data_IF_379638007754
#
_entry.id   IF_379638007754
#
_cell.length_a   1.000
_cell.length_b   1.000
_cell.length_c   1.000
_cell.angle_alpha   90.00
_cell.angle_beta   90.00
_cell.angle_gamma   90.00
#
_symmetry.space_group_name_H-M   'P 1'
#
loop_
_entity.id
_entity.type
_entity.pdbx_description
1 polymer ?
#
# COMPACT_ATOMS: atom_id res chain seq x y z
N UNK A 1 -45.06 17.52 52.18
CA UNK A 1 -45.62 17.70 50.63
C UNK A 1 -45.88 16.67 50.14
N UNK A 2 -46.87 16.47 49.53
CA UNK A 2 -47.65 15.04 49.33
C UNK A 2 -47.04 14.49 47.86
N UNK A 3 -46.56 13.39 47.58
CA UNK A 3 -46.49 12.06 46.76
C UNK A 3 -47.66 12.29 45.75
N UNK A 4 -47.60 12.22 44.33
CA UNK A 4 -48.85 12.01 43.69
C UNK A 4 -48.21 10.86 42.95
N UNK A 5 -48.46 9.19 42.92
CA UNK A 5 -48.97 8.60 42.35
C UNK A 5 -49.85 8.67 41.21
N UNK A 6 -50.16 8.28 39.88
CA UNK A 6 -50.61 7.64 38.86
C UNK A 6 -50.37 6.98 38.49
N UNK A 7 -50.88 5.81 38.55
CA UNK A 7 -50.91 4.73 37.85
C UNK A 7 -51.95 4.73 36.58
N UNK A 8 -51.69 4.48 35.16
CA UNK A 8 -52.56 3.88 34.00
C UNK A 8 -52.13 3.09 33.00
N UNK A 9 -52.35 1.74 33.34
CA UNK A 9 -52.13 0.42 32.28
C UNK A 9 -52.59 0.34 31.09
N UNK A 10 -52.51 1.09 30.04
CA UNK A 10 -53.49 0.74 28.75
C UNK A 10 -52.68 -0.06 27.74
N UNK A 11 -52.72 -1.85 27.81
CA UNK A 11 -52.29 -2.46 27.17
C UNK A 11 -53.71 -2.05 25.76
N UNK A 12 -52.99 -1.70 24.63
CA UNK A 12 -53.30 -1.65 23.27
C UNK A 12 -52.34 -3.22 22.86
N UNK A 13 -53.02 -3.93 22.88
CA UNK A 13 -53.60 -5.29 22.04
C UNK A 13 -53.36 -5.37 20.73
N UNK A 14 -52.81 -5.26 19.75
CA UNK A 14 -53.15 -5.09 18.75
C UNK A 14 -52.99 -6.29 17.97
N UNK A 15 -53.65 -7.45 18.17
CA UNK A 15 -53.34 -8.74 17.45
C UNK A 15 -54.19 -8.50 15.93
N UNK A 16 -53.04 -8.70 15.24
CA UNK A 16 -53.50 -9.76 14.15
C UNK A 16 -54.18 -9.10 12.71
N UNK A 17 -53.68 -8.30 11.82
CA UNK A 17 -53.68 -8.75 10.37
C UNK A 17 -53.04 -8.65 9.22
N UNK A 18 -52.12 -9.17 9.29
CA UNK A 18 -51.20 -8.94 7.88
C UNK A 18 -51.53 -10.48 7.37
N UNK A 19 -52.57 -10.73 6.20
CA UNK A 19 -52.85 -11.40 5.05
C UNK A 19 -51.68 -11.15 4.51
N UNK A 20 -50.30 -11.78 4.59
CA UNK A 20 -48.95 -11.84 3.87
C UNK A 20 -49.25 -13.02 2.76
N UNK A 21 -49.76 -12.88 1.82
CA UNK A 21 -49.86 -14.03 0.94
C UNK A 21 -48.70 -14.47 0.61
N UNK A 22 -48.13 -15.95 1.11
CA UNK A 22 -47.43 -16.86 0.72
C UNK A 22 -47.59 -17.35 -0.12
N UNK A 23 -47.02 -16.35 -1.26
CA UNK A 23 -46.84 -16.91 -2.98
C UNK A 23 -45.64 -17.96 -2.64
N UNK A 24 -46.00 -19.45 -2.85
CA UNK A 24 -45.28 -20.50 -2.49
C UNK A 24 -43.94 -21.10 -4.04
N UNK A 25 -43.34 -19.77 -3.78
CA UNK A 25 -42.42 -20.40 -5.12
C UNK A 25 -42.20 -22.06 -4.61
N UNK A 26 -42.88 -22.87 -6.05
CA UNK A 26 -42.37 -23.93 -6.46
C UNK A 26 -40.77 -23.84 -6.51
N UNK A 27 -40.33 -24.18 -6.19
CA UNK A 27 -38.69 -25.02 -6.23
C UNK A 27 -38.21 -23.82 -7.55
N UNK A 28 -37.50 -22.68 -7.30
CA UNK A 28 -36.67 -22.46 -8.63
C UNK A 28 -35.80 -24.07 -8.23
N UNK A 29 -35.83 -24.71 -9.71
CA UNK A 29 -34.94 -25.67 -10.44
C UNK A 29 -33.33 -25.13 -10.06
N UNK A 30 -32.53 -25.81 -8.88
CA UNK A 30 -31.33 -25.44 -8.31
C UNK A 30 -30.70 -24.45 -9.92
N UNK A 31 -30.69 -23.87 -10.85
CA UNK A 31 -29.85 -23.05 -11.26
C UNK A 31 -28.39 -23.80 -10.19
N UNK A 32 -28.04 -24.43 -10.91
CA UNK A 32 -26.42 -24.85 -11.25
C UNK A 32 -25.57 -23.78 -11.74
N UNK A 33 -25.51 -22.33 -11.46
CA UNK A 33 -24.81 -21.43 -11.59
C UNK A 33 -23.61 -22.41 -11.77
N UNK A 34 -23.53 -22.24 -13.21
CA UNK A 34 -22.18 -23.03 -13.80
C UNK A 34 -21.16 -21.57 -13.60
N UNK A 35 -20.25 -21.56 -11.94
CA UNK A 35 -19.74 -20.58 -11.48
C UNK A 35 -18.30 -20.62 -12.22
N UNK A 36 -18.45 -21.12 -13.18
CA UNK A 36 -17.28 -20.95 -14.28
C UNK A 36 -17.21 -19.32 -13.86
N UNK A 37 -17.03 -18.48 -13.03
CA UNK A 37 -16.25 -17.56 -12.65
C UNK A 37 -14.85 -17.89 -12.22
N UNK A 38 -14.36 -18.32 -13.53
CA UNK A 38 -12.60 -17.95 -13.37
C UNK A 38 -12.59 -16.49 -12.93
N UNK A 39 -11.83 -17.40 -11.63
CA UNK A 39 -11.60 -16.20 -10.40
C UNK A 39 -10.90 -15.26 -10.92
N UNK A 40 -11.31 -14.28 -11.71
CA UNK A 40 -10.58 -12.64 -12.59
C UNK A 40 -10.23 -12.30 -11.49
N UNK A 41 -9.11 -12.03 -11.76
CA UNK A 41 -8.34 -10.89 -10.44
C UNK A 41 -9.01 -9.86 -10.47
N UNK A 42 -9.01 -8.88 -9.30
CA UNK A 42 -9.69 -7.82 -9.24
C UNK A 42 -8.20 -7.04 -9.91
N UNK A 43 -9.16 -5.77 -10.65
CA UNK A 43 -8.04 -4.76 -11.30
C UNK A 43 -8.26 -3.50 -10.20
N UNK A 44 -7.15 -2.65 -11.02
CA UNK A 44 -7.07 -1.34 -10.25
C UNK A 44 -8.58 -0.82 -10.15
N UNK A 45 -9.33 -0.50 -11.29
CA UNK A 45 -11.08 -0.37 -10.97
C UNK A 45 -11.35 -0.30 -10.20
N UNK A 46 -11.51 -1.98 -9.58
CA UNK A 46 -12.03 -2.63 -9.08
C UNK A 46 -11.84 -2.31 -7.20
N UNK A 47 -10.30 -2.26 -7.13
CA UNK A 47 -9.90 -1.39 -5.61
C UNK A 47 -10.44 -0.04 -5.72
N UNK A 48 -10.12 0.87 -7.49
CA UNK A 48 -9.86 2.22 -6.56
C UNK A 48 -12.07 2.26 -6.51
N UNK A 49 -13.00 1.57 -6.66
CA UNK A 49 -14.25 2.03 -6.64
C UNK A 49 -14.81 1.33 -5.27
N UNK A 50 -14.25 0.36 -4.72
CA UNK A 50 -14.67 -0.53 -3.22
C UNK A 50 -13.67 -0.06 -2.62
N UNK A 51 -12.53 0.90 -2.52
CA UNK A 51 -11.50 1.01 -1.21
C UNK A 51 -11.15 2.56 -1.89
N UNK A 52 -10.62 2.87 -2.60
CA UNK A 52 -9.82 3.99 -2.65
C UNK A 52 -10.93 5.44 -2.71
N UNK A 53 -12.15 5.17 -3.95
CA UNK A 53 -12.92 6.57 -3.54
C UNK A 53 -13.77 6.53 -2.33
N UNK A 54 -14.38 5.56 -1.44
CA UNK A 54 -15.28 5.84 -0.81
C UNK A 54 -14.53 5.98 1.11
N UNK A 55 -13.07 5.78 0.78
CA UNK A 55 -12.09 5.85 1.98
C UNK A 55 -10.63 6.26 1.78
N UNK A 56 -10.39 6.70 0.95
CA UNK A 56 -9.11 7.22 0.71
C UNK A 56 -8.72 8.89 -0.25
N UNK A 57 -9.76 8.56 -1.22
CA UNK A 57 -9.20 10.32 -2.12
C UNK A 57 -9.66 11.23 -1.16
N UNK A 58 -10.90 11.24 -0.39
CA UNK A 58 -10.93 12.36 0.27
C UNK A 58 -9.67 13.30 0.95
N UNK A 59 -8.82 12.40 1.56
CA UNK A 59 -7.39 12.99 1.83
C UNK A 59 -6.09 12.38 0.78
N UNK A 60 -6.21 11.35 0.07
CA UNK A 60 -5.12 10.94 -0.50
C UNK A 60 -5.60 11.39 -2.14
N UNK A 61 -5.60 12.23 -2.68
CA UNK A 61 -6.22 12.79 -4.13
C UNK A 61 -4.98 11.85 -5.23
N UNK A 62 -3.46 11.46 -4.90
CA UNK A 62 -2.70 11.18 -5.53
C UNK A 62 -3.09 9.54 -5.94
N UNK A 63 -3.81 8.97 -5.12
CA UNK A 63 -4.57 7.48 -5.07
C UNK A 63 -5.67 7.26 -6.35
N UNK A 64 -6.04 8.77 -7.28
CA UNK A 64 -6.92 8.60 -7.84
C UNK A 64 -6.04 7.97 -9.52
N UNK A 65 -5.46 7.77 -9.40
CA UNK A 65 -4.40 7.04 -10.04
C UNK A 65 -3.82 5.89 -9.64
N UNK A 66 -3.61 4.63 -10.81
CA UNK A 66 -2.90 3.92 -10.60
C UNK A 66 -1.76 4.18 -10.03
N UNK A 67 -0.62 4.61 -10.78
CA UNK A 67 0.52 5.14 -10.60
C UNK A 67 0.97 5.63 -9.09
N UNK A 68 -0.04 6.33 -8.65
CA UNK A 68 0.02 6.75 -7.39
C UNK A 68 0.09 5.77 -6.67
N UNK A 69 -0.86 5.07 -6.74
CA UNK A 69 -1.17 3.78 -5.70
C UNK A 69 -0.06 3.17 -5.80
N UNK A 70 0.30 2.66 -6.88
CA UNK A 70 1.93 1.18 -6.93
C UNK A 70 2.92 1.89 -6.63
N UNK A 71 3.31 3.46 -6.60
CA UNK A 71 4.27 3.71 -5.70
C UNK A 71 4.16 3.58 -4.27
N UNK A 72 3.11 4.03 -3.63
CA UNK A 72 2.58 3.65 -2.19
C UNK A 72 1.84 2.64 -1.58
N UNK A 73 2.08 1.33 -2.62
CA UNK A 73 1.21 0.31 -2.83
C UNK A 73 1.52 -0.59 -1.40
N UNK A 74 3.13 -0.72 -0.39
CA UNK A 74 3.44 -1.08 0.46
C UNK A 74 2.90 -0.55 1.30
N UNK A 75 3.23 1.23 1.89
CA UNK A 75 2.53 1.74 2.91
C UNK A 75 1.36 1.51 3.06
N UNK A 76 0.47 1.49 1.41
CA UNK A 76 -1.09 1.50 1.90
C UNK A 76 -1.16 0.12 2.11
N UNK A 77 -0.72 -0.99 2.48
CA UNK A 77 -1.05 -1.98 2.76
C UNK A 77 -0.91 -2.42 4.49
N UNK A 78 0.28 -2.06 4.45
CA UNK A 78 0.69 -1.72 6.57
C UNK A 78 -0.02 -0.80 6.98
N UNK A 79 -0.84 0.42 6.54
CA UNK A 79 -1.52 0.69 7.33
C UNK A 79 -2.81 0.62 7.17
N UNK A 80 -3.43 -0.09 6.27
CA UNK A 80 -5.06 -0.52 6.28
C UNK A 80 -4.90 -1.89 7.11
N UNK A 81 -3.88 -2.90 6.83
CA UNK A 81 -3.85 -4.05 7.81
C UNK A 81 -3.62 -3.52 9.18
N UNK A 82 -3.07 -2.28 9.46
CA UNK A 82 -2.39 -2.40 10.88
C UNK A 82 -3.97 -1.17 11.35
N UNK A 83 -4.90 -1.41 10.46
CA UNK A 83 -6.10 -0.37 11.05
C UNK A 83 -5.54 1.02 11.26
N UNK A 84 -4.39 1.55 10.48
CA UNK A 84 -4.30 3.45 10.89
C UNK A 84 -5.08 3.76 9.89
N UNK A 85 -5.58 3.40 8.84
CA UNK A 85 -5.82 4.15 7.58
C UNK A 85 -7.46 3.44 7.32
N UNK A 86 -8.96 3.95 7.40
CA UNK A 86 -8.71 5.44 7.13
C UNK A 86 -8.66 5.98 8.42
N UNK A 87 -8.65 7.26 8.65
CA UNK A 87 -8.22 8.07 10.10
C UNK A 87 -9.63 8.77 10.37
N UNK A 88 -10.57 8.82 9.12
CA UNK A 88 -11.75 10.04 9.48
C UNK A 88 -13.04 8.77 9.37
N UNK A 89 -12.74 7.25 8.89
CA UNK A 89 -13.97 6.89 8.33
C UNK A 89 -13.53 5.53 9.77
N UNK A 90 -14.78 4.53 9.77
CA UNK A 90 -14.60 3.01 10.41
C UNK A 90 -13.23 2.36 9.37
N UNK A 91 -12.41 1.71 10.01
CA UNK A 91 -11.23 0.53 9.15
C UNK A 91 -12.30 0.01 8.63
N UNK A 92 -11.62 -0.45 7.20
CA UNK A 92 -11.93 -1.44 6.07
C UNK A 92 -12.56 -2.57 6.85
N UNK A 93 -13.46 -2.95 6.33
CA UNK A 93 -13.79 -4.24 6.64
C UNK A 93 -13.39 -5.14 6.27
N UNK A 94 -12.83 -6.89 6.83
CA UNK A 94 -12.03 -7.73 6.92
C UNK A 94 -12.14 -7.95 4.65
N UNK A 95 -13.55 -7.84 4.00
CA UNK A 95 -13.27 -8.12 2.78
C UNK A 95 -13.12 -6.89 1.80
N UNK A 96 -12.88 -6.04 2.35
CA UNK A 96 -12.18 -5.01 2.04
C UNK A 96 -10.33 -4.91 1.60
N UNK A 97 -10.19 -5.82 2.76
CA UNK A 97 -8.77 -5.71 3.03
C UNK A 97 -8.30 -6.88 2.65
N UNK A 98 -9.09 -8.33 2.21
CA UNK A 98 -8.88 -9.33 1.51
C UNK A 98 -8.79 -8.74 0.10
N UNK A 99 -9.82 -8.36 -0.21
CA UNK A 99 -9.64 -7.56 -1.75
C UNK A 99 -7.99 -6.73 -2.41
N UNK A 100 -7.98 -6.05 -1.37
CA UNK A 100 -6.74 -5.31 -1.87
C UNK A 100 -5.23 -6.23 -1.36
N UNK A 101 -5.01 -6.91 -0.18
CA UNK A 101 -4.38 -8.10 -0.52
C UNK A 101 -4.22 -9.16 -1.44
N UNK A 102 -4.99 -9.82 -1.83
CA UNK A 102 -5.51 -10.52 -3.24
C UNK A 102 -5.23 -9.73 -4.85
N UNK A 103 -5.06 -8.17 -4.79
CA UNK A 103 -4.64 -7.61 -5.76
C UNK A 103 -3.28 -7.31 -5.64
N UNK A 104 -2.71 -7.17 -4.78
CA UNK A 104 -1.08 -6.98 -4.18
C UNK A 104 -0.50 -8.72 -4.79
N UNK A 105 -0.68 -9.35 -3.80
CA UNK A 105 -0.63 -10.89 -4.70
C UNK A 105 -0.68 -10.70 -5.65
N UNK A 106 -1.09 -10.73 -6.41
CA UNK A 106 -1.80 -10.60 -8.28
C UNK A 106 -1.12 -9.62 -8.87
N UNK A 107 0.18 -9.01 -8.48
CA UNK A 107 0.97 -7.85 -8.56
C UNK A 107 0.57 -6.74 -9.50
N UNK A 108 -0.47 -6.32 -8.29
CA UNK A 108 -1.39 -5.06 -8.46
C UNK A 108 -1.98 -5.01 -10.06
N UNK A 109 -2.85 -5.75 -10.81
CA UNK A 109 -3.02 -5.41 -12.29
C UNK A 109 -3.92 -4.28 -12.38
N UNK A 110 -3.69 -3.59 -13.50
CA UNK A 110 -4.50 -2.55 -13.58
C UNK A 110 -5.51 -2.49 -13.98
N UNK A 111 -5.69 -3.60 -14.80
CA UNK A 111 -6.68 -4.18 -15.80
C UNK A 111 -7.34 -5.40 -15.03
N UNK A 112 -8.58 -6.12 -14.99
CA UNK A 112 -9.23 -6.80 -14.49
C UNK A 112 -8.92 -8.42 -15.10
N UNK A 113 -8.81 -9.85 -15.15
CA UNK A 113 -8.70 -10.23 -15.54
C UNK A 113 -7.04 -10.74 -16.52
N UNK A 114 -6.76 -9.49 -16.64
CA UNK A 114 -4.89 -10.00 -17.21
C UNK A 114 -4.16 -10.25 -16.12
N UNK A 115 -3.33 -11.01 -16.18
CA UNK A 115 -2.12 -11.16 -15.10
C UNK A 115 -1.41 -10.00 -16.05
N UNK A 116 -1.27 -9.43 -14.61
CA UNK A 116 0.26 -8.22 -15.16
C UNK A 116 1.01 -8.86 -15.83
N UNK A 117 1.07 -8.96 -17.17
CA UNK A 117 2.08 -9.22 -18.03
C UNK A 117 3.36 -8.57 -16.85
N UNK A 118 4.07 -9.77 -16.57
CA UNK A 118 5.12 -9.46 -15.17
C UNK A 118 6.08 -8.58 -16.41
N UNK A 119 5.92 -7.08 -16.31
CA UNK A 119 5.86 -5.99 -17.81
C UNK A 119 7.58 -6.87 -17.36
N UNK A 120 8.28 -7.49 -18.45
CA UNK A 120 9.61 -7.70 -18.36
C UNK A 120 10.27 -6.90 -17.82
N UNK A 121 11.13 -7.05 -16.47
CA UNK A 121 11.35 -6.23 -15.89
C UNK A 121 11.87 -5.06 -16.15
N UNK A 122 11.44 -4.02 -16.64
CA UNK A 122 12.04 -2.62 -17.63
C UNK A 122 13.49 -2.94 -17.01
N UNK A 123 14.30 -2.50 -17.81
CA UNK A 123 15.93 -3.19 -17.71
C UNK A 123 16.32 -2.21 -16.67
N UNK A 124 16.78 -2.31 -15.23
CA UNK A 124 17.22 -1.45 -14.77
C UNK A 124 18.26 -0.94 -14.87
N UNK A 125 17.76 1.18 -15.09
CA UNK A 125 18.49 2.10 -15.45
C UNK A 125 19.04 3.34 -14.46
N UNK A 126 20.34 3.44 -14.75
CA UNK A 126 20.87 4.45 -13.78
C UNK A 126 20.04 6.14 -13.47
N UNK A 127 19.51 6.04 -13.83
CA UNK A 127 18.70 7.12 -13.75
C UNK A 127 17.48 7.25 -12.41
N UNK A 128 16.95 8.73 -12.14
CA UNK A 128 16.08 8.51 -11.11
C UNK A 128 14.84 7.90 -11.54
N UNK A 129 14.71 7.89 -12.54
CA UNK A 129 12.56 7.14 -12.86
C UNK A 129 12.94 5.65 -12.29
N UNK A 130 14.07 5.41 -12.95
CA UNK A 130 14.43 3.33 -12.64
C UNK A 130 14.48 3.39 -11.14
N UNK A 131 15.86 3.95 -10.80
CA UNK A 131 15.92 3.79 -9.54
C UNK A 131 14.92 4.40 -8.41
N UNK A 132 14.10 5.52 -8.62
CA UNK A 132 12.98 5.82 -7.58
C UNK A 132 11.85 4.55 -7.23
N UNK A 133 11.50 3.64 -9.22
CA UNK A 133 10.02 3.45 -8.87
C UNK A 133 10.85 2.00 -8.95
N UNK A 134 12.05 1.50 -8.73
CA UNK A 134 12.43 0.28 -8.79
C UNK A 134 13.17 -0.19 -7.75
N UNK A 135 13.99 0.61 -6.49
CA UNK A 135 14.33 0.59 -5.41
C UNK A 135 14.56 1.61 -4.36
N UNK A 136 13.96 3.08 -4.49
CA UNK A 136 14.10 3.91 -3.59
C UNK A 136 12.77 3.97 -3.01
N UNK A 137 11.70 3.92 -3.84
CA UNK A 137 9.98 3.96 -3.16
C UNK A 137 9.50 2.50 -2.94
N UNK A 138 10.04 1.19 -3.45
CA UNK A 138 9.53 0.07 -2.74
C UNK A 138 10.21 -0.41 -1.65
N UNK A 139 11.54 -0.02 -1.52
CA UNK A 139 12.31 -0.36 -0.27
C UNK A 139 12.99 0.33 0.92
N UNK A 140 13.34 1.65 0.11
CA UNK A 140 13.71 2.87 1.34
C UNK A 140 12.52 3.60 1.37
N UNK A 141 11.77 4.35 0.99
CA UNK A 141 11.03 5.58 1.24
C UNK A 141 9.95 4.49 2.54
N UNK A 142 9.39 3.78 2.62
CA UNK A 142 8.87 2.59 3.58
C UNK A 142 9.18 3.54 4.95
N UNK A 143 10.18 3.48 5.21
CA UNK A 143 11.27 4.07 6.44
C UNK A 143 11.51 5.39 6.53
N UNK A 144 12.05 6.15 5.09
CA UNK A 144 13.07 6.58 4.94
C UNK A 144 12.14 8.21 4.12
N UNK A 145 11.40 8.23 4.86
CA UNK A 145 9.95 9.54 4.05
C UNK A 145 9.73 10.69 5.82
N UNK A 146 9.13 11.99 5.56
CA UNK A 146 9.44 12.78 6.43
C UNK A 146 8.12 12.19 7.78
N UNK A 147 7.23 11.30 7.69
CA UNK A 147 6.38 10.74 8.40
C UNK A 147 7.02 9.44 8.83
N UNK A 148 8.18 8.72 8.43
CA UNK A 148 8.60 7.48 8.69
C UNK A 148 9.14 7.11 9.62
N UNK A 149 9.74 6.09 9.84
CA UNK A 149 10.40 6.09 11.39
C UNK A 149 12.42 6.18 11.37
N UNK A 150 12.59 6.47 10.02
CA UNK A 150 14.14 6.91 10.06
C UNK A 150 13.73 8.36 9.12
N UNK A 151 12.81 9.35 9.55
CA UNK A 151 12.50 10.32 8.95
C UNK A 151 14.05 11.38 8.74
N UNK A 152 15.25 11.01 9.77
CA UNK A 152 16.02 11.83 10.03
C UNK A 152 16.77 11.74 8.66
N UNK A 153 16.75 10.69 7.77
CA UNK A 153 17.08 10.62 6.75
C UNK A 153 16.00 10.56 5.38
N UNK A 154 15.51 11.62 4.72
CA UNK A 154 14.60 11.44 4.01
C UNK A 154 15.22 11.35 2.05
N UNK A 155 14.36 10.66 1.74
CA UNK A 155 14.59 9.70 0.56
C UNK A 155 13.08 9.80 -0.86
N UNK A 156 12.18 10.64 0.25
CA UNK A 156 11.20 11.17 -1.14
C UNK A 156 11.71 11.58 -2.20
N UNK A 157 12.59 12.56 -2.63
CA UNK A 157 12.97 13.14 -3.41
C UNK A 157 14.22 13.09 -4.41
N UNK A 158 14.45 13.18 -5.22
CA UNK A 158 16.09 13.24 -5.90
C UNK A 158 16.92 14.46 -5.51
N UNK A 159 16.36 15.72 -5.28
CA UNK A 159 16.20 17.20 -4.71
C UNK A 159 16.94 16.93 -3.21
N UNK A 160 16.12 16.28 -2.57
CA UNK A 160 16.06 16.17 -1.43
C UNK A 160 17.70 14.90 -1.26
N UNK A 161 17.40 14.05 -1.87
CA UNK A 161 18.87 13.39 -1.90
C UNK A 161 20.08 13.64 -1.79
N UNK A 162 19.99 14.93 -3.12
CA UNK A 162 21.49 15.59 -3.91
C UNK A 162 21.70 16.36 -2.84
N UNK A 163 21.21 17.60 -2.13
CA UNK A 163 20.91 18.34 -0.78
C UNK A 163 21.51 17.89 0.83
N UNK A 164 21.46 16.47 0.81
CA UNK A 164 22.20 15.68 1.65
C UNK A 164 23.29 14.74 1.49
N UNK A 165 23.09 14.90 0.61
CA UNK A 165 25.14 14.00 -0.05
C UNK A 165 26.24 14.91 0.46
N UNK A 166 26.23 15.42 1.14
CA UNK A 166 27.67 16.05 2.18
C UNK A 166 27.01 15.28 3.22
N UNK A 167 26.54 15.09 3.98
CA UNK A 167 26.23 14.81 5.31
C UNK A 167 26.95 13.48 5.59
N UNK A 168 27.56 13.49 6.96
CA UNK A 168 28.35 12.46 7.08
C UNK A 168 27.68 11.63 8.30
N UNK A 169 27.53 9.82 8.29
CA UNK A 169 27.48 8.93 8.47
C UNK A 169 28.67 7.98 9.05
N UNK A 170 28.65 7.75 10.50
CA UNK A 170 29.17 6.71 11.20
C UNK A 170 31.09 7.23 10.88
N UNK A 171 32.22 6.00 10.57
CA UNK A 171 33.10 6.78 10.53
C UNK A 171 33.99 7.59 9.37
N UNK A 172 32.57 8.84 9.33
CA UNK A 172 33.27 9.73 8.39
C UNK A 172 32.98 9.67 6.77
N UNK A 173 32.15 8.55 6.76
CA UNK A 173 31.85 8.68 5.21
C UNK A 173 30.76 9.58 4.76
N UNK A 174 30.74 10.13 3.51
CA UNK A 174 29.76 10.87 3.32
C UNK A 174 28.70 10.15 2.85
N UNK A 175 26.97 10.97 3.05
CA UNK A 175 26.01 10.10 2.27
C UNK A 175 26.09 9.67 0.89
N UNK A 176 26.64 10.28 -0.24
CA UNK A 176 26.63 9.95 -1.48
C UNK A 176 28.17 11.00 -2.21
N UNK A 177 29.00 9.60 -2.00
CA UNK A 177 30.15 10.14 -2.41
C UNK A 177 30.19 9.79 -3.70
N UNK A 178 30.44 11.10 -4.86
CA UNK A 178 30.21 10.91 -6.29
C UNK A 178 31.71 10.59 -7.22
N UNK A 179 32.63 11.01 -6.36
CA UNK A 179 34.01 10.46 -6.27
C UNK A 179 34.66 8.92 -6.50
N UNK A 180 33.65 8.59 -5.16
CA UNK A 180 33.84 7.09 -4.85
C UNK A 180 32.51 6.52 -4.56
N UNK A 181 31.66 6.39 -5.67
CA UNK A 181 30.40 5.56 -5.36
C UNK A 181 29.94 4.55 -4.28
N UNK A 182 31.32 3.42 -4.41
CA UNK A 182 31.10 2.45 -3.27
C UNK A 182 31.35 2.68 -1.95
N UNK A 183 32.30 4.51 -1.66
CA UNK A 183 32.50 4.35 -0.63
C UNK A 183 31.62 5.38 0.06
N UNK A 184 30.33 5.91 -0.48
CA UNK A 184 29.17 6.34 0.19
C UNK A 184 28.67 5.29 0.95
N UNK A 185 28.57 6.34 2.14
CA UNK A 185 27.47 5.74 3.11
C UNK A 185 26.63 4.96 2.58
N UNK A 186 25.50 5.12 2.00
CA UNK A 186 24.43 4.25 1.35
C UNK A 186 24.92 3.46 0.76
N UNK A 187 25.75 3.15 0.04
CA UNK A 187 26.03 1.86 -0.17
C UNK A 187 26.44 1.29 0.28
N UNK A 188 27.35 1.31 1.57
CA UNK A 188 27.85 0.59 2.77
C UNK A 188 27.33 0.13 3.76
N UNK A 189 26.08 0.67 3.79
CA UNK A 189 25.23 0.18 4.77
C UNK A 189 23.77 -0.73 4.40
N UNK A 190 23.44 -0.48 3.24
CA UNK A 190 23.33 -1.74 2.01
C UNK A 190 23.92 -3.03 2.58
N UNK A 191 25.10 -2.88 2.06
CA UNK A 191 26.02 -4.04 2.53
C UNK A 191 26.57 -4.47 3.67
N UNK A 192 26.08 -3.74 4.95
CA UNK A 192 26.13 -4.50 6.36
C UNK A 192 25.10 -5.83 6.85
N UNK A 193 25.81 -6.91 7.32
CA UNK A 193 25.23 -7.68 7.56
C UNK A 193 24.85 -7.88 8.74
N UNK A 194 25.46 -7.44 9.65
CA UNK A 194 25.44 -7.19 11.17
C UNK A 194 23.69 -6.60 11.43
N UNK A 195 23.77 -4.86 10.95
CA UNK A 195 22.90 -4.21 10.83
C UNK A 195 22.77 -3.73 9.69
N UNK A 196 21.65 -5.00 9.08
CA UNK A 196 20.81 -4.66 7.68
C UNK A 196 20.12 -3.21 7.59
N UNK A 197 20.24 -2.99 6.06
CA UNK A 197 19.42 -2.08 5.36
C UNK A 197 18.40 -2.53 4.30
N UNK A 198 17.87 -2.86 4.17
CA UNK A 198 16.54 -2.46 5.27
C UNK A 198 16.60 -3.66 6.26
N UNK A 199 16.26 -3.17 7.79
CA UNK A 199 16.43 -4.15 8.98
C UNK A 199 15.44 -5.30 8.59
N UNK A 200 16.23 -5.83 9.44
CA UNK A 200 15.71 -7.47 9.12
C UNK A 200 14.00 -7.94 9.78
N UNK A 201 13.32 -7.28 10.75
CA UNK A 201 11.89 -6.91 10.97
C UNK A 201 11.22 -6.32 9.95
N UNK A 202 11.66 -5.65 8.70
CA UNK A 202 10.65 -5.08 8.13
C UNK A 202 10.03 -5.86 6.91
N UNK A 203 11.05 -7.21 6.90
CA UNK A 203 10.05 -8.04 6.26
C UNK A 203 10.53 -7.67 3.99
N UNK A 204 11.02 -6.20 4.54
CA UNK A 204 10.97 -6.06 2.69
C UNK A 204 12.88 -6.71 2.45
N UNK A 205 12.56 -7.00 1.17
CA UNK A 205 13.42 -7.73 0.29
C UNK A 205 14.93 -6.99 0.16
N UNK A 206 16.11 -7.34 1.09
CA UNK A 206 17.44 -6.41 0.63
C UNK A 206 17.36 -6.17 -0.83
N UNK A 207 18.47 -5.15 -1.33
CA UNK A 207 19.20 -5.17 -2.70
C UNK A 207 19.49 -6.64 -3.16
N UNK A 208 19.33 -6.83 -4.69
CA UNK A 208 20.26 -8.14 -5.11
C UNK A 208 21.74 -7.25 -5.78
N UNK A 209 22.29 -7.91 -6.11
CA UNK A 209 23.47 -7.39 -7.00
C UNK A 209 23.25 -6.39 -8.28
N UNK A 210 22.70 -6.73 -9.22
CA UNK A 210 21.85 -5.94 -10.19
C UNK A 210 21.37 -4.50 -9.71
N UNK A 211 20.66 -4.56 -8.49
CA UNK A 211 19.90 -3.33 -7.74
C UNK A 211 20.94 -2.40 -7.34
N UNK A 212 21.80 -3.16 -6.56
CA UNK A 212 23.15 -2.32 -6.32
C UNK A 212 24.44 -1.52 -7.25
N UNK A 213 24.45 -2.93 -8.10
CA UNK A 213 25.51 -1.99 -9.58
C UNK A 213 24.52 -0.99 -9.56
N UNK A 214 22.80 -0.96 -10.05
CA UNK A 214 22.51 0.61 -10.81
C UNK A 214 22.82 1.53 -9.79
N UNK A 215 21.99 0.91 -8.63
CA UNK A 215 21.94 2.50 -7.30
C UNK A 215 23.70 2.71 -7.34
N UNK A 216 24.83 2.34 -7.58
CA UNK A 216 26.42 2.47 -7.67
C UNK A 216 26.50 3.63 -8.47
N UNK A 217 26.09 2.94 -10.31
CA UNK A 217 25.93 3.63 -11.53
C UNK A 217 25.46 5.13 -11.02
N UNK A 218 23.99 4.98 -10.75
CA UNK A 218 23.34 6.31 -10.51
C UNK A 218 23.92 7.21 -9.59
N UNK A 219 24.70 7.05 -8.38
CA UNK A 219 25.60 7.68 -7.87
C UNK A 219 26.96 8.33 -9.02
N UNK A 220 27.35 7.25 -9.53
CA UNK A 220 28.64 7.68 -10.46
C UNK A 220 28.53 8.45 -11.02
N UNK A 221 27.02 8.86 -11.82
CA UNK A 221 26.47 9.54 -12.78
C UNK A 221 26.13 11.18 -12.51
N UNK A 222 26.47 11.42 -11.21
CA UNK A 222 25.78 12.71 -10.28
C UNK A 222 24.26 12.35 -10.28
N UNK A 223 23.74 11.05 -9.42
CA UNK A 223 22.07 10.95 -9.25
C UNK A 223 21.69 12.33 -10.56
N UNK A 224 21.33 11.14 -12.25
CA UNK A 224 20.63 11.83 -12.73
C UNK A 224 19.09 11.89 -13.02
#
# INVERSE_FOLDING_TARGET
>A
MKLNKIILPMCILYLLASCGNYLEIKNPKSLEENSNQTSLSPGFLSIKESILNPHCLKCHQQYNTYQGVIREISAIEDAVTSNRMPKSSSPLSQNQKNLLKLWIVKGTPERAGQPNEIANPTPLEANWKSVSENIIFPKCLVCHNPQGQAKFLDLSNRQIIFDQRNRVFGSESQFIDFDSPSTSYLIQILLDEVEPMPPRWSNISRLNEQELQVLTNWIQLGIP
#
